data_IF_478560039566
#
_entry.id   IF_478560039566
#
_cell.length_a   1.000
_cell.length_b   1.000
_cell.length_c   1.000
_cell.angle_alpha   90.00
_cell.angle_beta   90.00
_cell.angle_gamma   90.00
#
_symmetry.space_group_name_H-M   'P 1'
#
loop_
_entity.id
_entity.type
_entity.pdbx_description
1 polymer ?
#
# COMPACT_ATOMS: atom_id res chain seq x y z
N UNK A 1 -8.32 -13.20 11.98
CA UNK A 1 -7.37 -13.48 11.15
C UNK A 1 -6.68 -13.00 11.08
N UNK A 2 -5.15 -13.12 10.86
CA UNK A 2 -3.81 -13.18 11.09
C UNK A 2 -3.30 -12.54 9.56
N UNK A 3 -2.85 -11.02 9.53
CA UNK A 3 -2.85 -10.57 8.09
C UNK A 3 -1.25 -11.22 7.92
N UNK A 4 -0.40 -12.11 7.83
CA UNK A 4 1.20 -12.07 7.85
C UNK A 4 2.11 -11.38 7.04
N UNK A 5 1.46 -10.73 5.49
CA UNK A 5 2.32 -10.05 4.72
C UNK A 5 2.17 -8.32 5.27
N UNK A 6 1.06 -7.52 5.94
CA UNK A 6 1.09 -6.69 6.92
C UNK A 6 1.72 -6.56 8.03
N UNK A 7 2.13 -8.06 8.43
CA UNK A 7 3.10 -8.11 10.07
C UNK A 7 4.00 -8.54 9.84
N UNK A 8 4.62 -9.22 9.04
CA UNK A 8 5.66 -9.16 8.10
C UNK A 8 6.77 -7.93 7.81
N UNK A 9 5.36 -6.93 7.06
CA UNK A 9 6.15 -5.84 6.54
C UNK A 9 6.66 -4.95 7.86
N UNK A 10 5.39 -4.64 8.44
CA UNK A 10 5.60 -3.66 9.85
C UNK A 10 6.86 -3.98 10.26
N UNK A 11 7.17 -5.47 10.88
CA UNK A 11 8.16 -5.90 11.61
C UNK A 11 9.11 -5.67 11.21
N UNK A 12 9.46 -6.10 9.40
CA UNK A 12 10.76 -5.83 9.41
C UNK A 12 11.11 -4.37 9.33
N UNK A 13 10.18 -3.29 8.90
CA UNK A 13 10.82 -2.01 8.70
C UNK A 13 10.42 -1.37 10.11
N UNK A 14 10.01 -1.82 11.41
CA UNK A 14 9.66 -0.93 12.38
C UNK A 14 10.65 -0.26 13.21
N UNK A 15 12.03 -0.86 12.92
CA UNK A 15 13.12 0.02 13.62
C UNK A 15 13.95 1.10 12.93
N UNK A 16 13.46 1.28 11.45
CA UNK A 16 13.91 2.32 10.55
C UNK A 16 13.29 3.54 10.92
N UNK A 17 14.12 4.69 10.96
CA UNK A 17 13.47 6.11 11.31
C UNK A 17 12.61 6.68 10.92
N UNK A 18 12.49 7.16 9.58
CA UNK A 18 11.50 7.04 8.97
C UNK A 18 9.83 6.32 9.28
N UNK A 19 9.72 4.98 9.65
CA UNK A 19 9.06 4.57 9.74
C UNK A 19 8.37 4.36 11.27
N UNK A 20 7.05 4.88 11.45
CA UNK A 20 6.15 5.03 13.23
C UNK A 20 5.61 3.46 13.10
N UNK A 21 5.54 3.33 14.20
CA UNK A 21 4.86 2.14 14.51
C UNK A 21 3.60 2.48 15.66
N UNK A 22 2.63 2.53 15.88
CA UNK A 22 2.10 2.89 17.41
C UNK A 22 1.26 1.48 18.23
N UNK A 23 0.86 1.72 19.23
CA UNK A 23 0.91 0.32 20.27
C UNK A 23 -0.38 -0.25 19.41
N UNK A 24 -1.15 -0.15 18.69
CA UNK A 24 -1.82 -0.75 17.82
C UNK A 24 -1.10 -1.58 16.58
N UNK A 25 0.08 -1.55 16.44
CA UNK A 25 0.48 -2.22 15.30
C UNK A 25 0.27 -1.49 14.14
N UNK A 26 -0.43 -0.01 14.39
CA UNK A 26 -0.58 0.40 12.84
C UNK A 26 1.00 1.34 12.10
N UNK A 27 0.84 1.24 10.96
CA UNK A 27 2.01 1.72 10.89
C UNK A 27 1.99 3.26 9.78
N UNK A 28 2.82 4.17 9.93
CA UNK A 28 2.95 5.34 9.34
C UNK A 28 4.51 5.95 8.85
N UNK A 29 4.29 5.92 7.62
CA UNK A 29 5.84 6.18 6.78
C UNK A 29 5.53 6.94 5.19
N UNK A 30 6.80 7.39 4.88
CA UNK A 30 7.26 8.04 3.78
C UNK A 30 7.41 6.36 2.90
N UNK A 31 6.95 6.12 1.61
CA UNK A 31 6.83 5.52 0.54
C UNK A 31 7.30 6.17 -0.90
N UNK A 32 7.73 5.30 -1.76
CA UNK A 32 7.79 5.29 -3.27
C UNK A 32 6.32 4.83 -3.28
N UNK A 33 5.61 5.15 -3.70
CA UNK A 33 4.21 4.69 -4.86
C UNK A 33 4.08 4.17 -6.02
N UNK A 34 4.49 2.71 -6.45
CA UNK A 34 4.67 2.73 -7.68
C UNK A 34 3.41 1.68 -8.52
N UNK A 35 2.10 2.01 -9.61
CA UNK A 35 1.11 1.75 -9.72
C UNK A 35 1.86 0.76 -11.59
N UNK A 36 1.13 0.06 -11.98
CA UNK A 36 1.05 -1.08 -12.77
C UNK A 36 0.00 -1.54 -13.24
N UNK A 37 -0.44 -0.97 -14.17
CA UNK A 37 -1.85 -1.99 -14.99
C UNK A 37 -0.95 -1.68 -16.62
N UNK A 38 -1.78 -2.64 -17.49
CA UNK A 38 -1.42 -2.63 -18.93
C UNK A 38 -1.82 -1.20 -19.33
N UNK A 39 -2.44 -0.03 -18.64
CA UNK A 39 -2.82 1.32 -19.41
C UNK A 39 -2.15 2.20 -18.48
N UNK A 40 -1.37 2.00 -16.88
CA UNK A 40 -1.02 2.85 -16.52
C UNK A 40 0.45 2.41 -15.90
N UNK A 41 1.61 3.10 -15.56
CA UNK A 41 2.99 3.05 -15.54
C UNK A 41 3.41 4.74 -14.68
N UNK A 42 3.03 4.46 -13.45
CA UNK A 42 3.20 5.68 -12.44
C UNK A 42 3.55 5.76 -11.46
N UNK A 43 4.76 6.19 -10.79
CA UNK A 43 5.54 6.20 -9.66
C UNK A 43 5.48 7.36 -8.81
N UNK A 44 4.79 7.41 -7.69
CA UNK A 44 5.15 9.30 -6.54
C UNK A 44 5.58 8.51 -5.28
N UNK A 45 6.08 9.73 -4.87
CA UNK A 45 6.42 9.51 -3.13
C UNK A 45 5.29 10.09 -2.35
N UNK A 46 4.63 9.58 -1.29
CA UNK A 46 3.67 9.91 -0.75
C UNK A 46 3.50 9.02 1.23
N UNK A 47 3.28 9.66 1.57
CA UNK A 47 3.15 9.34 3.00
C UNK A 47 2.03 8.14 3.12
N UNK A 48 2.07 6.69 3.72
CA UNK A 48 1.27 5.61 3.68
C UNK A 48 1.57 5.29 5.24
N UNK A 49 -0.03 4.97 5.56
CA UNK A 49 -0.31 4.39 7.03
C UNK A 49 -1.10 3.22 6.34
N UNK A 50 -0.63 2.70 7.25
CA UNK A 50 -1.37 1.19 6.69
C UNK A 50 -1.72 0.71 8.60
N UNK A 51 -3.55 0.72 8.66
CA UNK A 51 -4.17 0.60 9.84
C UNK A 51 -4.73 -1.03 9.96
N UNK A 52 -4.21 -2.10 11.15
CA UNK A 52 -4.60 -3.03 11.53
C UNK A 52 -6.18 -2.92 12.13
N UNK A 53 -7.01 -3.48 11.70
CA UNK A 53 -8.36 -3.16 12.24
C UNK A 53 -8.61 -4.69 13.15
N UNK A 54 -9.37 -4.64 13.73
CA UNK A 54 -9.31 -5.81 15.02
C UNK A 54 -10.07 -6.74 14.32
N UNK A 55 -10.82 -6.23 13.50
CA UNK A 55 -11.81 -6.98 12.88
C UNK A 55 -10.53 -8.26 11.68
N UNK A 56 -9.16 -7.78 11.62
CA UNK A 56 -8.88 -8.80 10.43
C UNK A 56 -8.68 -7.99 8.73
N UNK A 57 -9.50 -7.06 8.61
CA UNK A 57 -9.93 -6.20 7.39
C UNK A 57 -8.28 -5.11 7.15
N UNK A 58 -7.48 -5.25 7.27
CA UNK A 58 -5.86 -4.19 7.61
C UNK A 58 -6.04 -3.21 6.12
N UNK A 59 -6.23 -2.03 6.61
CA UNK A 59 -6.84 -1.19 5.57
C UNK A 59 -4.91 -0.02 5.08
N UNK A 60 -4.94 -0.11 4.15
CA UNK A 60 -3.97 0.80 3.64
C UNK A 60 -4.53 2.17 3.59
N UNK A 61 -3.96 3.27 3.59
CA UNK A 61 -4.31 4.95 3.55
C UNK A 61 -3.57 5.47 2.80
N UNK A 62 -3.50 6.43 1.90
CA UNK A 62 -2.67 7.27 1.71
C UNK A 62 -2.73 8.60 2.06
N UNK A 63 -2.19 9.16 2.77
CA UNK A 63 -2.62 10.46 3.12
C UNK A 63 -2.87 11.39 1.99
N UNK A 64 -2.25 11.49 1.14
CA UNK A 64 -2.33 12.35 0.31
C UNK A 64 -1.59 12.02 -1.18
N UNK A 65 -2.56 10.99 -2.38
CA UNK A 65 -2.40 10.92 -3.65
C UNK A 65 -2.35 12.00 -4.21
N UNK A 66 -1.09 12.63 -4.93
CA UNK A 66 -1.08 13.82 -5.59
C UNK A 66 -2.36 14.11 -6.33
N UNK A 67 -2.87 15.34 -6.10
CA UNK A 67 -3.96 15.92 -6.84
C UNK A 67 -3.75 15.86 -8.30
N UNK A 68 -2.81 15.70 -9.09
CA UNK A 68 -2.19 15.82 -9.81
C UNK A 68 -1.92 14.06 -10.49
N UNK A 69 -2.17 13.49 -9.81
CA UNK A 69 -2.33 11.70 -10.49
C UNK A 69 -3.96 11.94 -11.35
N UNK A 70 -2.95 12.48 -12.65
CA UNK A 70 -3.71 12.92 -14.00
C UNK A 70 -5.34 13.10 -14.12
N UNK A 71 -5.64 14.04 -14.39
CA UNK A 71 -7.12 13.96 -14.62
C UNK A 71 -8.38 12.80 -15.42
N UNK A 72 -8.85 11.74 -14.65
CA UNK A 72 -9.11 10.52 -15.19
C UNK A 72 -8.47 9.20 -14.11
N UNK A 73 -7.47 9.82 -13.26
CA UNK A 73 -7.20 8.26 -12.77
C UNK A 73 -7.70 8.32 -11.54
N UNK A 74 -8.60 6.87 -11.29
CA UNK A 74 -9.39 6.80 -10.76
C UNK A 74 -8.29 7.01 -8.83
N UNK A 75 -9.10 7.09 -8.39
CA UNK A 75 -8.20 7.39 -7.01
C UNK A 75 -8.55 5.69 -6.31
N UNK A 76 -7.28 5.34 -6.27
CA UNK A 76 -7.35 4.01 -5.75
C UNK A 76 -7.09 4.52 -3.88
N UNK A 77 -8.32 4.28 -3.56
CA UNK A 77 -8.52 4.37 -2.39
C UNK A 77 -8.80 2.58 -2.08
N UNK A 78 -7.37 2.50 -1.82
CA UNK A 78 -7.08 0.78 -1.45
C UNK A 78 -7.55 0.16 -0.03
N UNK A 79 -9.09 0.59 -0.21
CA UNK A 79 -9.90 0.12 0.78
C UNK A 79 -10.85 -0.70 0.08
N UNK A 80 -11.05 -1.70 -0.84
CA UNK A 80 -11.38 -2.95 -0.80
C UNK A 80 -11.41 -4.00 0.11
N UNK A 81 -12.54 -4.71 0.91
CA UNK A 81 -12.51 -5.79 1.38
C UNK A 81 -11.99 -7.29 1.04
N UNK A 82 -11.20 -7.51 -0.24
CA UNK A 82 -10.60 -7.97 -1.13
C UNK A 82 -9.52 -8.02 -1.94
N UNK A 83 -8.95 -6.90 -1.44
CA UNK A 83 -7.59 -7.22 -1.89
C UNK A 83 -6.22 -8.04 -1.16
N UNK A 84 -5.46 -8.79 -1.87
CA UNK A 84 -4.30 -9.66 -1.44
C UNK A 84 -3.00 -8.51 -1.40
N UNK A 85 -3.05 -8.70 -0.23
CA UNK A 85 -2.11 -8.02 0.30
C UNK A 85 -0.60 -9.57 0.30
N UNK A 86 0.41 -9.13 -0.42
CA UNK A 86 1.67 -10.00 -0.42
C UNK A 86 2.35 -9.06 0.20
N UNK A 87 4.21 -9.37 0.43
CA UNK A 87 5.27 -9.16 0.86
C UNK A 87 6.15 -9.61 -0.12
N UNK A 88 6.92 -8.61 -1.03
CA UNK A 88 8.03 -9.31 -1.36
C UNK A 88 9.30 -8.88 -0.40
N UNK A 89 9.63 -10.39 -0.20
CA UNK A 89 10.74 -10.16 1.17
C UNK A 89 12.53 -10.17 0.47
N UNK A 90 11.99 -10.12 -0.91
CA UNK A 90 13.55 -9.86 -1.80
C UNK A 90 13.66 -7.79 -1.97
N UNK A 91 12.81 -7.35 -1.71
CA UNK A 91 12.74 -5.90 -2.20
C UNK A 91 12.54 -5.07 -0.73
N UNK A 92 11.43 -5.97 0.42
CA UNK A 92 10.98 -5.45 1.33
C UNK A 92 10.07 -4.43 0.89
N UNK A 93 9.06 -4.81 0.13
CA UNK A 93 7.97 -3.84 -0.57
C UNK A 93 6.77 -4.84 0.06
N UNK A 94 5.80 -3.88 -0.33
CA UNK A 94 4.27 -4.45 0.05
C UNK A 94 3.78 -4.59 -1.35
N UNK A 95 3.02 -5.30 -1.60
CA UNK A 95 2.32 -5.54 -2.81
C UNK A 95 0.84 -5.41 -2.55
N UNK A 96 0.27 -4.67 -3.55
CA UNK A 96 -1.27 -4.62 -3.80
C UNK A 96 -1.95 -4.91 -4.75
N UNK A 97 -2.37 -6.47 -5.16
CA UNK A 97 -2.86 -6.40 -6.36
C UNK A 97 -4.77 -6.69 -6.11
N UNK A 98 -4.98 -6.77 -7.41
CA UNK A 98 -6.46 -6.50 -7.69
C UNK A 98 -6.73 -6.05 -9.32
N UNK A 99 -8.00 -5.97 -9.18
CA UNK A 99 -8.44 -6.20 -10.90
C UNK A 99 -9.27 -4.76 -10.89
N UNK A 100 -9.33 -4.10 -12.16
CA UNK A 100 -10.09 -2.81 -12.23
C UNK A 100 -10.43 -2.38 -13.63
N UNK A 101 -11.87 -2.33 -14.04
CA UNK A 101 -12.14 -2.05 -14.96
C UNK A 101 -11.77 -0.70 -15.67
N UNK A 102 -11.56 0.26 -14.98
CA UNK A 102 -11.06 1.71 -15.17
C UNK A 102 -9.47 1.68 -15.21
N UNK A 103 -9.01 0.37 -14.97
CA UNK A 103 -7.28 0.51 -15.32
C UNK A 103 -7.00 -0.84 -16.53
N UNK A 104 -8.07 -1.28 -16.83
CA UNK A 104 -7.57 -1.78 -17.92
C UNK A 104 -7.84 -3.64 -17.73
N UNK A 105 -8.00 -3.41 -16.66
CA UNK A 105 -7.77 -5.10 -16.04
C UNK A 105 -7.51 -5.41 -14.75
N UNK A 106 -6.07 -6.19 -14.91
CA UNK A 106 -5.28 -6.75 -13.41
C UNK A 106 -4.53 -4.98 -13.35
N UNK A 107 -4.64 -5.01 -11.99
CA UNK A 107 -3.36 -4.10 -11.17
C UNK A 107 -2.78 -4.51 -10.30
N UNK A 108 -1.37 -3.89 -10.76
CA UNK A 108 -0.42 -4.21 -9.04
C UNK A 108 0.53 -2.57 -8.31
N UNK A 109 0.37 -2.64 -7.33
CA UNK A 109 0.48 -1.18 -6.43
C UNK A 109 1.95 -2.31 -5.37
N UNK A 110 3.11 -1.35 -6.15
CA UNK A 110 3.73 -1.26 -4.94
C UNK A 110 4.29 -0.34 -3.93
N UNK A 111 4.73 -0.78 -2.92
CA UNK A 111 4.50 0.76 -1.76
C UNK A 111 6.29 0.01 -1.45
N UNK A 112 7.01 1.14 -1.07
CA UNK A 112 8.69 0.78 -1.14
C UNK A 112 8.72 1.76 -0.09
N UNK A 113 8.85 1.38 1.40
CA UNK A 113 9.76 2.58 2.31
C UNK A 113 11.13 3.77 2.05
N UNK A 114 10.97 4.63 1.89
CA UNK A 114 12.17 5.74 1.44
C UNK A 114 12.75 5.83 2.58
#
# INVERSE_FOLDING_TARGET
MIMPALDDFTEHWRDQPSFLVDYSGNSTFLAKVEYHSDQIHHSHSTVVRIRKADNGQGQISLQKAPSSLLPGFPQLLFSPPLHVYDYDRSKHALLVQGHSNLLGGAYKVVITPA
#
